data_IF_813332008465
#
_entry.id   IF_813332008465
#
_cell.length_a   1.000
_cell.length_b   1.000
_cell.length_c   1.000
_cell.angle_alpha   90.00
_cell.angle_beta   90.00
_cell.angle_gamma   90.00
#
_symmetry.space_group_name_H-M   'P 1'
#
loop_
_entity.id
_entity.type
_entity.pdbx_description
1 polymer ?
#
# COMPACT_ATOMS: atom_id res chain seq x y z
N UNK A 1 30.15 21.87 -42.64
CA UNK A 1 30.35 22.00 -40.75
C UNK A 1 28.98 22.20 -40.51
N UNK A 2 27.44 22.67 -41.34
CA UNK A 2 26.11 22.42 -40.75
C UNK A 2 25.88 21.19 -40.36
N UNK A 3 26.26 20.09 -41.71
CA UNK A 3 25.85 18.76 -41.54
C UNK A 3 26.22 17.58 -39.71
N UNK A 4 27.21 18.24 -39.82
CA UNK A 4 27.72 17.50 -38.26
C UNK A 4 26.95 17.81 -36.92
N UNK A 5 26.83 19.19 -36.89
CA UNK A 5 25.73 19.19 -36.31
C UNK A 5 24.79 19.13 -35.75
N UNK A 6 23.97 18.67 -36.63
CA UNK A 6 22.80 18.10 -36.84
C UNK A 6 22.81 16.80 -36.67
N UNK A 7 23.82 16.19 -36.36
CA UNK A 7 24.05 14.25 -36.10
C UNK A 7 24.05 14.69 -34.89
N UNK A 8 24.88 15.31 -34.33
CA UNK A 8 25.21 15.30 -32.58
C UNK A 8 23.68 15.96 -31.44
N UNK A 9 23.12 16.62 -32.42
CA UNK A 9 21.85 17.04 -31.77
C UNK A 9 20.63 15.81 -31.66
N UNK A 10 20.68 14.79 -32.73
CA UNK A 10 19.49 13.62 -32.68
C UNK A 10 20.57 12.64 -31.69
N UNK A 11 21.36 12.42 -31.49
CA UNK A 11 22.50 11.29 -30.41
C UNK A 11 21.63 11.60 -29.05
N UNK A 12 21.60 13.18 -29.03
CA UNK A 12 21.47 13.53 -27.34
C UNK A 12 19.84 13.41 -26.73
N UNK A 13 19.03 13.47 -28.09
CA UNK A 13 17.45 13.06 -28.09
C UNK A 13 17.17 12.03 -27.02
N UNK A 14 18.09 11.21 -28.03
CA UNK A 14 18.10 9.30 -28.40
C UNK A 14 18.49 9.12 -26.78
N UNK A 15 19.73 9.29 -26.27
CA UNK A 15 19.92 9.50 -24.37
C UNK A 15 18.84 9.72 -23.84
N UNK A 16 18.47 10.42 -23.87
CA UNK A 16 17.03 11.20 -22.92
C UNK A 16 15.96 9.76 -22.13
N UNK A 17 15.54 9.02 -22.96
CA UNK A 17 15.27 7.83 -22.48
C UNK A 17 15.21 6.55 -21.93
N UNK A 18 16.68 7.18 -21.34
CA UNK A 18 17.57 6.23 -20.37
C UNK A 18 17.36 6.91 -18.51
N UNK A 19 16.47 7.84 -18.85
CA UNK A 19 16.43 8.29 -16.77
C UNK A 19 14.56 8.06 -16.43
N UNK A 20 14.16 7.13 -17.31
CA UNK A 20 12.56 6.98 -16.49
C UNK A 20 12.89 5.59 -15.37
N UNK A 21 13.62 5.46 -14.57
CA UNK A 21 14.03 4.38 -13.06
C UNK A 21 12.68 4.59 -12.32
N UNK A 22 11.56 4.20 -12.75
CA UNK A 22 10.64 4.43 -12.07
C UNK A 22 11.03 2.84 -10.80
N UNK A 23 11.43 3.33 -9.81
CA UNK A 23 11.76 2.42 -8.28
C UNK A 23 10.35 2.01 -8.02
N UNK A 24 9.28 1.60 -8.95
CA UNK A 24 8.40 0.31 -8.71
C UNK A 24 8.94 -0.28 -7.45
N UNK A 25 8.99 -0.14 -6.02
CA UNK A 25 9.18 -1.46 -4.92
C UNK A 25 7.96 -2.33 -5.42
N UNK A 26 8.37 -3.97 -5.78
CA UNK A 26 7.78 -4.99 -6.20
C UNK A 26 6.18 -4.72 -4.50
N UNK A 27 5.31 -5.06 -5.13
CA UNK A 27 3.71 -4.84 -4.61
C UNK A 27 3.91 -5.51 -3.56
N UNK A 28 4.78 -6.60 -3.08
CA UNK A 28 4.64 -7.47 -1.79
C UNK A 28 5.26 -6.82 -0.29
N UNK A 29 6.43 -5.69 -1.09
CA UNK A 29 7.14 -4.58 -0.27
C UNK A 29 6.37 -3.66 0.00
N UNK A 30 5.45 -3.19 -0.67
CA UNK A 30 4.71 -2.15 -0.39
C UNK A 30 3.43 -2.10 0.87
N UNK A 31 3.75 -1.20 1.72
CA UNK A 31 2.49 -1.34 2.88
C UNK A 31 1.59 -0.57 2.74
N UNK A 32 0.27 -1.10 2.60
CA UNK A 32 -1.03 0.13 2.16
C UNK A 32 -1.71 0.46 3.85
N UNK A 33 -2.22 1.76 3.69
CA UNK A 33 -3.36 1.66 4.86
C UNK A 33 -4.43 2.26 4.52
N UNK A 34 -5.12 2.02 5.28
CA UNK A 34 -6.85 2.28 5.48
C UNK A 34 -7.13 2.50 7.05
N UNK A 35 -8.75 3.64 6.67
CA UNK A 35 -9.43 3.47 7.66
C UNK A 35 -10.84 2.59 7.33
N UNK A 36 -11.42 2.64 8.18
CA UNK A 36 -12.81 2.10 8.19
C UNK A 36 -13.12 1.75 9.95
N UNK A 37 -14.54 1.52 9.78
CA UNK A 37 -15.36 0.64 11.23
C UNK A 37 -15.14 -0.38 11.40
N UNK A 38 -14.83 -1.24 12.72
CA UNK A 38 -14.77 -2.32 13.18
C UNK A 38 -16.18 -3.48 12.61
N UNK A 39 -16.04 -3.82 11.62
CA UNK A 39 -17.66 -4.86 11.85
C UNK A 39 -17.26 -5.77 12.45
N UNK A 40 -16.39 -7.35 12.20
CA UNK A 40 -15.50 -8.01 13.28
C UNK A 40 -14.62 -7.94 13.38
N UNK A 41 -13.98 -8.48 15.07
CA UNK A 41 -12.86 -8.78 14.33
C UNK A 41 -12.45 -10.71 15.47
N UNK A 42 -11.69 -11.57 14.98
CA UNK A 42 -11.08 -12.29 15.75
C UNK A 42 -9.51 -12.15 15.84
N UNK A 43 -9.37 -13.63 16.10
CA UNK A 43 -7.77 -14.10 16.10
C UNK A 43 -7.25 -14.28 14.59
N UNK A 44 -7.86 -14.70 13.98
CA UNK A 44 -7.62 -14.60 12.82
C UNK A 44 -8.37 -13.29 11.66
N UNK A 45 -8.95 -12.90 11.64
CA UNK A 45 -9.61 -12.17 10.78
C UNK A 45 -9.86 -10.67 11.43
N UNK A 46 -10.13 -9.56 10.81
CA UNK A 46 -10.82 -8.58 11.18
C UNK A 46 -11.45 -8.20 9.45
N UNK A 47 -12.48 -7.65 10.26
CA UNK A 47 -13.37 -7.14 9.07
C UNK A 47 -13.37 -5.46 9.06
N UNK A 48 -13.65 -4.70 8.68
CA UNK A 48 -13.93 -3.49 8.24
C UNK A 48 -14.89 -2.65 7.33
N UNK A 49 -15.56 -2.20 7.79
CA UNK A 49 -16.19 -0.79 6.56
C UNK A 49 -15.18 -0.23 6.39
N UNK A 50 -14.80 -0.13 5.25
CA UNK A 50 -14.38 1.28 4.68
C UNK A 50 -15.09 2.14 3.79
N UNK A 51 -14.75 3.40 3.28
CA UNK A 51 -15.39 4.60 2.87
C UNK A 51 -16.44 3.77 1.95
N UNK A 52 -16.10 2.69 1.29
CA UNK A 52 -17.12 2.34 -0.53
C UNK A 52 -17.85 0.71 -0.18
N UNK A 53 -16.82 -0.19 0.67
CA UNK A 53 -17.12 -1.46 0.83
C UNK A 53 -16.54 -1.91 1.83
N UNK A 54 -16.92 -3.13 2.16
CA UNK A 54 -16.45 -4.31 3.41
C UNK A 54 -14.81 -4.61 2.90
N UNK A 55 -13.81 -4.69 3.91
CA UNK A 55 -12.78 -4.94 3.49
C UNK A 55 -12.36 -6.25 4.45
N UNK A 56 -11.81 -7.01 4.33
CA UNK A 56 -11.79 -8.56 5.09
C UNK A 56 -9.81 -8.25 4.93
N UNK A 57 -9.60 -8.42 6.37
CA UNK A 57 -8.20 -8.59 6.47
C UNK A 57 -7.74 -10.18 7.16
N UNK A 58 -6.46 -10.93 6.99
CA UNK A 58 -5.96 -11.61 7.50
C UNK A 58 -4.94 -11.03 8.51
N UNK A 59 -5.26 -11.61 9.96
CA UNK A 59 -4.22 -11.23 11.20
C UNK A 59 -3.39 -12.71 11.31
N UNK A 60 -2.03 -11.87 11.47
CA UNK A 60 -1.05 -13.00 11.35
C UNK A 60 -0.24 -12.90 12.91
N UNK A 61 0.04 -14.10 13.63
CA UNK A 61 0.64 -13.91 14.88
C UNK A 61 1.77 -12.70 14.85
N UNK A 62 2.36 -12.23 13.83
CA UNK A 62 3.35 -11.01 13.53
C UNK A 62 2.81 -9.50 13.66
N UNK A 63 1.33 -9.70 13.45
CA UNK A 63 0.19 -8.19 13.30
C UNK A 63 0.59 -7.58 14.74
N UNK A 64 0.67 -6.42 14.83
CA UNK A 64 0.72 -5.83 15.92
C UNK A 64 -0.94 -4.46 15.88
N UNK A 65 -1.66 -5.47 17.04
CA UNK A 65 -2.82 -4.41 17.31
C UNK A 65 -2.43 -3.69 18.26
N UNK A 66 -3.04 -2.39 17.84
CA UNK A 66 -2.82 -1.30 19.35
C UNK A 66 -3.80 -1.92 20.52
N UNK A 67 -4.40 -0.63 21.35
CA UNK A 67 -5.34 -0.84 21.99
C UNK A 67 -6.55 -1.56 22.00
N UNK A 68 -7.00 -2.31 22.61
CA UNK A 68 -8.22 -3.35 22.16
C UNK A 68 -9.23 -2.55 22.02
N UNK A 69 -9.74 -2.49 20.46
CA UNK A 69 -10.66 -2.14 20.00
C UNK A 69 -11.80 -3.11 19.90
N UNK A 70 -12.46 -2.72 19.78
CA UNK A 70 -13.88 -3.76 19.79
C UNK A 70 -15.20 -3.15 18.63
N UNK A 71 -15.79 -3.89 18.23
CA UNK A 71 -16.58 -3.75 16.89
C UNK A 71 -17.54 -2.00 17.15
N UNK A 72 -17.37 -1.73 15.92
CA UNK A 72 -17.65 -0.05 16.02
C UNK A 72 -16.90 1.05 16.72
N UNK A 73 -15.25 -0.03 16.60
CA UNK A 73 -14.44 1.61 16.90
C UNK A 73 -13.98 1.85 15.24
N UNK A 74 -13.26 3.56 15.19
CA UNK A 74 -12.93 3.40 13.97
C UNK A 74 -11.68 3.31 14.06
N UNK A 75 -10.99 2.31 13.11
CA UNK A 75 -9.44 2.50 13.12
C UNK A 75 -8.45 2.59 12.04
N UNK A 76 -7.49 2.39 11.85
CA UNK A 76 -6.62 2.56 10.68
C UNK A 76 -5.90 1.78 10.72
N UNK A 77 -5.26 1.00 9.59
CA UNK A 77 -5.15 -0.48 9.34
C UNK A 77 -4.07 -0.43 8.35
N UNK A 78 -3.05 -0.66 8.46
CA UNK A 78 -1.95 -1.08 7.95
C UNK A 78 -2.05 -2.34 7.25
N UNK A 79 -1.24 -2.90 6.26
CA UNK A 79 -1.26 -3.86 5.52
C UNK A 79 -0.44 -4.51 4.30
N UNK A 80 -0.22 -5.39 4.32
CA UNK A 80 0.31 -5.89 3.12
C UNK A 80 -0.01 -7.02 2.15
N UNK A 81 0.31 -6.66 0.31
CA UNK A 81 -1.03 -7.86 -0.34
C UNK A 81 0.11 -8.96 -0.61
N UNK A 82 -0.36 -10.29 -0.06
CA UNK A 82 0.47 -11.17 -0.52
C UNK A 82 -0.80 -11.82 -1.48
N UNK A 83 -0.49 -11.74 -2.78
CA UNK A 83 -1.41 -12.32 -3.56
C UNK A 83 -2.53 -11.54 -3.64
N UNK A 84 -4.09 -12.03 -3.50
CA UNK A 84 -5.11 -11.68 -3.03
C UNK A 84 -5.34 -11.13 -1.85
N UNK A 85 -4.39 -11.89 -1.06
CA UNK A 85 -4.65 -11.43 0.87
C UNK A 85 -4.39 -10.24 1.23
N UNK A 86 -5.09 -9.11 1.61
CA UNK A 86 -4.69 -8.37 2.72
C UNK A 86 -3.97 -8.63 3.89
N UNK A 87 -3.13 -8.91 4.42
CA UNK A 87 -2.44 -9.05 5.64
C UNK A 87 -2.03 -8.06 6.58
N UNK A 88 -2.54 -8.16 7.56
CA UNK A 88 -2.45 -6.56 8.64
C UNK A 88 -1.35 -7.23 8.78
N UNK A 89 -0.40 -5.71 9.68
CA UNK A 89 0.56 -5.11 9.89
C UNK A 89 0.49 -4.66 11.01
N UNK A 90 0.16 -3.43 11.02
CA UNK A 90 -0.65 -3.35 12.58
C UNK A 90 -1.72 -2.85 12.38
N UNK A 91 -3.02 -2.66 13.52
CA UNK A 91 -4.13 -1.97 13.40
C UNK A 91 -3.99 -1.01 14.37
N UNK A 92 -4.64 -0.11 14.72
CA UNK A 92 -4.90 0.88 15.55
C UNK A 92 -6.03 1.35 15.69
N UNK A 93 -6.59 1.73 17.04
CA UNK A 93 -7.66 2.82 17.32
C UNK A 93 -7.17 4.17 16.80
N UNK A 94 -8.11 4.85 16.41
CA UNK A 94 -8.05 6.40 16.11
C UNK A 94 -8.93 7.00 17.35
N UNK A 95 -8.21 7.09 18.12
CA UNK A 95 -8.47 8.04 19.51
C UNK A 95 -8.83 9.52 18.64
N UNK A 96 -10.09 10.04 18.89
CA UNK A 96 -10.69 11.16 18.34
C UNK A 96 -10.07 12.02 19.19
#
# INVERSE_FOLDING_TARGET
>A
MLRSLHLSCLLLVVLQWGCFWKNDTPIEEKIFDVYGTVQSVSLSELVIQGKKEEITFRILPSSIKGSGFETGAYVHVYYRLKGDVKEVTMVVEKIS
#
